data_IF_879942706275
#
_entry.id   IF_879942706275
#
_cell.length_a   1.000
_cell.length_b   1.000
_cell.length_c   1.000
_cell.angle_alpha   90.00
_cell.angle_beta   90.00
_cell.angle_gamma   90.00
#
_symmetry.space_group_name_H-M   'P 1'
#
loop_
_entity.id
_entity.type
_entity.pdbx_description
1 polymer ?
#
# COMPACT_ATOMS: atom_id res chain seq x y z
N UNK A 1 -18.94 -6.64 -2.26
CA UNK A 1 -19.64 -7.42 -3.53
C UNK A 1 -20.91 -6.21 -3.92
N UNK A 2 -21.54 -5.45 -2.86
CA UNK A 2 -22.67 -4.49 -3.00
C UNK A 2 -21.89 -3.49 -3.31
N UNK A 3 -20.74 -2.78 -2.46
CA UNK A 3 -19.91 -1.41 -2.77
C UNK A 3 -19.51 -1.23 -4.09
N UNK A 4 -18.81 -2.89 -4.87
CA UNK A 4 -18.06 -2.75 -5.53
C UNK A 4 -18.97 -2.70 -7.15
N UNK A 5 -20.67 -3.31 -6.93
CA UNK A 5 -21.15 -2.96 -7.84
C UNK A 5 -22.09 -1.83 -7.92
N UNK A 6 -22.10 -0.91 -6.72
CA UNK A 6 -22.70 0.33 -6.45
C UNK A 6 -21.24 1.33 -7.30
N UNK A 7 -19.68 1.05 -7.00
CA UNK A 7 -18.76 1.87 -7.91
C UNK A 7 -18.99 2.07 -9.42
N UNK A 8 -19.19 0.58 -9.97
CA UNK A 8 -19.08 0.48 -11.32
C UNK A 8 -19.98 0.97 -11.71
N UNK A 9 -21.60 0.63 -11.55
CA UNK A 9 -22.58 1.35 -11.86
C UNK A 9 -22.86 2.81 -11.92
N UNK A 10 -22.35 3.92 -10.50
CA UNK A 10 -21.88 4.73 -10.72
C UNK A 10 -20.91 5.51 -11.40
N UNK A 11 -20.40 5.14 -11.97
CA UNK A 11 -19.48 5.65 -13.08
C UNK A 11 -19.97 5.51 -14.33
N UNK A 12 -19.91 4.05 -14.85
CA UNK A 12 -21.46 3.80 -16.25
C UNK A 12 -22.25 5.24 -16.24
N UNK A 13 -23.13 5.27 -14.90
CA UNK A 13 -23.89 6.52 -14.88
C UNK A 13 -23.56 7.90 -15.50
N UNK A 14 -22.44 7.88 -14.46
CA UNK A 14 -21.54 9.38 -14.75
C UNK A 14 -21.47 9.32 -16.25
N UNK A 15 -20.38 8.42 -17.04
CA UNK A 15 -20.29 8.50 -18.62
C UNK A 15 -21.45 8.70 -19.06
N UNK A 16 -22.44 8.25 -18.95
CA UNK A 16 -23.83 8.20 -19.74
C UNK A 16 -24.70 9.65 -19.62
N UNK A 17 -24.24 10.31 -18.73
CA UNK A 17 -24.90 11.48 -18.48
C UNK A 17 -23.75 12.80 -18.17
N UNK A 18 -22.64 12.73 -18.57
CA UNK A 18 -21.64 13.93 -19.03
C UNK A 18 -20.51 13.47 -20.17
N UNK A 19 -20.54 14.69 -20.66
CA UNK A 19 -19.27 14.32 -21.58
C UNK A 19 -18.00 14.90 -20.71
N UNK A 20 -17.35 14.06 -20.29
CA UNK A 20 -16.28 14.23 -20.01
C UNK A 20 -14.89 14.75 -20.82
N UNK A 21 -14.16 15.59 -20.31
CA UNK A 21 -12.47 15.81 -20.98
C UNK A 21 -11.53 14.94 -19.95
N UNK A 22 -10.75 14.21 -19.84
CA UNK A 22 -9.96 13.71 -19.12
C UNK A 22 -8.54 14.66 -18.86
N UNK A 23 -8.29 15.62 -17.80
CA UNK A 23 -7.32 16.15 -17.12
C UNK A 23 -6.20 15.21 -16.55
N UNK A 24 -5.16 15.16 -17.06
CA UNK A 24 -4.00 14.93 -15.78
C UNK A 24 -3.40 16.20 -15.30
N UNK A 25 -3.35 16.33 -14.28
CA UNK A 25 -2.67 17.49 -13.78
C UNK A 25 -2.30 17.32 -11.95
N UNK A 26 -0.97 17.20 -11.74
CA UNK A 26 -0.38 16.86 -10.77
C UNK A 26 -0.39 15.32 -10.32
N UNK A 27 -0.41 14.51 -10.90
CA UNK A 27 -1.26 12.97 -10.76
C UNK A 27 -2.61 12.70 -10.18
N UNK A 28 -3.46 13.49 -10.56
CA UNK A 28 -4.82 13.46 -10.32
C UNK A 28 -5.77 13.10 -11.60
N UNK A 29 -6.31 11.79 -12.42
CA UNK A 29 -7.08 12.29 -12.85
C UNK A 29 -8.32 13.02 -12.80
N UNK A 30 -8.64 14.42 -13.54
CA UNK A 30 -9.94 14.80 -12.96
C UNK A 30 -10.40 14.82 -14.30
N UNK A 31 -11.80 15.01 -14.06
CA UNK A 31 -12.65 14.69 -15.22
C UNK A 31 -13.83 16.02 -15.77
N UNK A 32 -12.97 16.96 -16.77
CA UNK A 32 -13.69 18.07 -16.59
C UNK A 32 -14.81 18.18 -17.76
N UNK A 33 -16.14 18.48 -16.90
CA UNK A 33 -17.44 18.88 -17.59
C UNK A 33 -18.14 20.22 -17.36
N UNK A 34 -18.92 20.37 -18.46
CA UNK A 34 -19.61 21.67 -18.43
C UNK A 34 -20.46 22.08 -16.69
N UNK A 35 -20.42 22.69 -16.43
CA UNK A 35 -21.28 22.87 -15.44
C UNK A 35 -22.75 22.90 -15.45
N UNK A 36 -23.02 22.67 -14.54
CA UNK A 36 -24.99 22.37 -14.02
C UNK A 36 -25.85 23.33 -14.16
N UNK A 37 -25.69 24.29 -13.46
CA UNK A 37 -26.12 25.61 -13.28
C UNK A 37 -25.84 26.66 -14.34
N UNK A 38 -24.62 27.16 -14.94
CA UNK A 38 -24.06 27.90 -15.64
C UNK A 38 -23.40 26.88 -17.23
N UNK A 39 -23.22 26.98 -17.82
CA UNK A 39 -23.06 25.95 -19.08
C UNK A 39 -21.64 27.02 -19.26
N UNK A 40 -21.99 28.05 -19.27
CA UNK A 40 -20.53 28.82 -19.63
C UNK A 40 -19.14 28.95 -18.50
N UNK A 41 -19.71 27.91 -18.02
CA UNK A 41 -18.19 27.13 -16.83
C UNK A 41 -18.12 25.87 -16.70
N UNK A 42 -16.78 25.69 -16.54
CA UNK A 42 -16.20 24.45 -16.01
C UNK A 42 -16.65 23.14 -15.02
N UNK A 43 -17.25 22.31 -14.42
CA UNK A 43 -17.09 21.44 -13.34
C UNK A 43 -16.26 20.79 -13.75
N UNK A 44 -15.44 20.20 -11.97
CA UNK A 44 -14.67 19.31 -12.05
C UNK A 44 -15.20 18.11 -11.12
N UNK A 45 -15.22 16.62 -12.27
CA UNK A 45 -15.13 15.74 -11.01
C UNK A 45 -13.98 15.57 -10.43
N UNK A 46 -13.43 15.32 -9.10
CA UNK A 46 -12.75 14.78 -8.21
C UNK A 46 -13.09 12.85 -7.87
N UNK A 47 -11.87 12.41 -8.55
CA UNK A 47 -12.24 11.20 -8.70
C UNK A 47 -11.88 10.24 -6.85
N UNK A 48 -11.41 11.49 -6.42
CA UNK A 48 -10.39 10.88 -4.94
C UNK A 48 -11.47 11.02 -3.99
N UNK A 49 -12.61 11.74 -3.78
CA UNK A 49 -13.44 12.26 -3.03
C UNK A 49 -14.90 12.08 -3.24
N UNK A 50 -15.05 11.85 -5.40
CA UNK A 50 -16.29 11.28 -5.46
C UNK A 50 -17.33 12.50 -6.16
N UNK A 51 -16.91 14.07 -5.64
CA UNK A 51 -17.52 15.15 -5.76
C UNK A 51 -17.59 15.54 -7.09
N UNK A 52 -18.52 16.33 -7.71
CA UNK A 52 -18.42 17.64 -8.70
C UNK A 52 -18.47 19.01 -8.07
N UNK A 53 -17.48 19.64 -8.70
CA UNK A 53 -17.00 21.10 -8.18
C UNK A 53 -17.05 21.95 -9.15
N UNK A 54 -18.32 22.89 -9.12
CA UNK A 54 -17.70 24.35 -10.03
C UNK A 54 -17.21 25.35 -8.95
N UNK A 55 -15.61 26.05 -9.77
CA UNK A 55 -15.04 26.63 -8.72
C UNK A 55 -15.33 28.51 -8.64
N UNK A 56 -16.33 28.66 -10.15
CA UNK A 56 -16.72 29.55 -10.21
C UNK A 56 -18.33 29.91 -9.65
N UNK A 57 -19.32 28.87 -9.65
CA UNK A 57 -20.44 29.56 -8.42
C UNK A 57 -20.57 28.53 -7.85
N UNK A 58 -19.53 28.09 -7.12
CA UNK A 58 -19.34 27.33 -5.60
C UNK A 58 -19.68 25.82 -5.05
N UNK A 59 -20.20 25.65 -6.26
CA UNK A 59 -21.25 23.95 -6.24
C UNK A 59 -20.41 22.92 -6.06
N UNK A 60 -20.82 22.12 -4.91
CA UNK A 60 -20.16 20.99 -4.89
C UNK A 60 -20.83 20.10 -4.31
N UNK A 61 -21.70 18.95 -5.04
CA UNK A 61 -22.49 17.76 -5.05
C UNK A 61 -21.29 16.16 -5.34
N UNK A 62 -22.17 15.29 -4.87
CA UNK A 62 -21.95 14.22 -4.83
C UNK A 62 -22.75 13.51 -6.36
N UNK A 63 -22.24 12.61 -6.97
CA UNK A 63 -23.29 11.81 -8.45
C UNK A 63 -24.80 11.89 -8.27
N UNK A 64 -24.83 11.46 -7.10
CA UNK A 64 -26.05 11.20 -6.84
C UNK A 64 -26.94 12.10 -6.05
N UNK A 65 -26.86 12.54 -5.11
CA UNK A 65 -27.42 14.31 -5.04
C UNK A 65 -26.86 15.13 -6.21
N UNK A 66 -26.45 14.92 -6.88
CA UNK A 66 -25.88 15.72 -8.15
C UNK A 66 -27.27 15.24 -9.61
N UNK A 67 -27.47 14.09 -9.55
CA UNK A 67 -28.45 13.65 -10.35
C UNK A 67 -29.68 13.59 -9.96
N UNK A 68 -30.33 13.49 -8.41
CA UNK A 68 -31.44 14.35 -7.67
C UNK A 68 -31.66 15.32 -7.89
N UNK A 69 -30.60 16.32 -7.69
CA UNK A 69 -31.08 17.64 -8.27
C UNK A 69 -31.68 18.07 -9.69
N UNK A 70 -30.43 17.61 -10.53
CA UNK A 70 -31.01 17.42 -12.09
C UNK A 70 -32.58 17.06 -12.55
N UNK A 71 -33.01 16.02 -11.61
CA UNK A 71 -34.20 15.05 -12.58
C UNK A 71 -35.22 15.28 -11.18
N UNK A 72 -34.73 16.39 -10.25
CA UNK A 72 -35.64 16.82 -9.12
C UNK A 72 -36.32 15.46 -8.78
N UNK A 73 -35.77 14.61 -8.16
CA UNK A 73 -36.16 13.12 -7.48
C UNK A 73 -35.61 12.96 -6.29
N UNK A 74 -35.98 11.88 -5.28
CA UNK A 74 -35.56 11.84 -4.06
C UNK A 74 -34.06 11.09 -4.49
N UNK A 75 -33.20 11.63 -3.77
CA UNK A 75 -31.86 10.55 -3.38
C UNK A 75 -31.97 8.95 -3.80
N UNK A 76 -32.65 8.37 -2.89
CA UNK A 76 -33.02 6.86 -2.51
C UNK A 76 -33.93 6.49 -4.05
N UNK A 77 -34.60 6.98 -4.89
CA UNK A 77 -35.95 7.15 -6.32
C UNK A 77 -34.15 7.02 -7.30
N UNK A 78 -32.99 7.96 -7.21
CA UNK A 78 -32.13 8.00 -8.11
C UNK A 78 -31.07 6.85 -8.04
N UNK A 79 -30.97 6.42 -6.78
CA UNK A 79 -30.26 4.68 -6.30
C UNK A 79 -30.19 4.03 -6.67
N UNK A 80 -31.37 3.78 -6.55
CA UNK A 80 -32.89 2.33 -7.15
C UNK A 80 -32.32 2.78 -8.56
N UNK A 81 -32.87 3.67 -9.53
CA UNK A 81 -32.48 3.61 -10.83
C UNK A 81 -31.16 3.67 -11.26
N UNK A 82 -30.15 4.19 -10.33
CA UNK A 82 -28.96 3.29 -10.90
C UNK A 82 -28.00 2.46 -11.00
N UNK A 83 -28.44 1.36 -9.34
CA UNK A 83 -28.28 0.72 -9.30
C UNK A 83 -29.37 -0.42 -10.06
N UNK A 84 -30.26 -0.48 -10.90
CA UNK A 84 -31.19 -1.57 -11.24
C UNK A 84 -31.68 -2.25 -10.61
N UNK A 85 -31.90 -1.97 -9.12
CA UNK A 85 -32.32 -2.90 -8.48
C UNK A 85 -33.45 -1.75 -7.48
N UNK A 86 -34.63 -2.73 -7.07
CA UNK A 86 -35.30 -1.80 -6.19
C UNK A 86 -35.02 -2.04 -4.47
N UNK A 87 -35.08 -0.79 -3.99
CA UNK A 87 -34.33 -1.04 -2.39
C UNK A 87 -34.84 -1.10 -1.44
N UNK A 88 -35.03 -2.28 -0.72
CA UNK A 88 -36.13 -2.89 0.11
C UNK A 88 -35.90 -1.65 1.02
N UNK A 89 -36.46 -1.12 2.36
CA UNK A 89 -36.18 -0.49 3.80
C UNK A 89 -35.40 -0.56 4.47
N UNK A 90 -34.80 -1.85 4.67
CA UNK A 90 -34.06 -2.42 5.29
C UNK A 90 -32.57 -2.41 5.19
N UNK A 91 -32.29 -2.05 3.18
CA UNK A 91 -31.03 -1.89 2.73
C UNK A 91 -30.35 -0.59 2.91
N UNK A 92 -31.62 0.36 2.97
CA UNK A 92 -31.32 1.59 2.60
C UNK A 92 -29.69 2.08 3.73
N UNK A 93 -29.94 1.79 5.17
CA UNK A 93 -29.18 1.93 5.79
C UNK A 93 -27.81 1.60 5.30
N UNK A 94 -27.96 0.45 5.32
CA UNK A 94 -26.55 -0.60 4.65
C UNK A 94 -26.05 0.50 3.95
N UNK A 95 -26.75 1.16 2.51
CA UNK A 95 -26.03 1.52 1.36
C UNK A 95 -25.70 2.72 1.94
N UNK A 96 -26.35 3.45 2.86
CA UNK A 96 -25.87 5.18 3.14
C UNK A 96 -24.42 5.04 4.08
N UNK A 97 -24.00 3.81 4.59
CA UNK A 97 -23.53 3.92 5.54
C UNK A 97 -21.98 3.49 4.68
N UNK A 98 -22.44 2.67 3.85
CA UNK A 98 -21.53 2.23 2.22
C UNK A 98 -21.17 2.89 1.96
N UNK A 99 -22.03 4.11 1.49
CA UNK A 99 -21.33 5.37 1.00
C UNK A 99 -20.79 6.43 1.53
N UNK A 100 -20.63 6.62 3.08
CA UNK A 100 -19.59 7.08 3.80
C UNK A 100 -18.41 6.63 3.89
N UNK A 101 -18.68 5.34 4.24
CA UNK A 101 -17.56 4.52 3.85
C UNK A 101 -16.47 4.71 2.84
N UNK A 102 -17.24 4.93 1.64
CA UNK A 102 -16.16 4.76 0.46
C UNK A 102 -15.98 6.89 0.37
N UNK A 103 -16.82 7.20 0.69
CA UNK A 103 -16.16 9.07 0.56
C UNK A 103 -14.87 9.03 1.56
N UNK A 104 -14.93 8.20 2.81
CA UNK A 104 -14.20 8.23 4.01
C UNK A 104 -12.97 7.47 3.70
N UNK A 105 -12.90 6.86 2.42
CA UNK A 105 -11.78 6.03 2.26
C UNK A 105 -10.96 6.99 1.15
N UNK A 106 -11.90 7.33 -0.06
CA UNK A 106 -11.44 7.88 -1.01
C UNK A 106 -10.28 9.57 -0.43
N UNK A 107 -11.22 9.73 0.86
CA UNK A 107 -10.80 11.01 1.18
C UNK A 107 -8.85 10.93 2.09
N UNK A 108 -9.10 9.50 2.75
CA UNK A 108 -7.85 9.11 3.14
C UNK A 108 -6.81 8.89 1.85
N UNK A 109 -7.34 8.34 0.61
CA UNK A 109 -6.16 8.15 -0.23
C UNK A 109 -5.73 9.88 -1.09
N UNK A 110 -6.81 10.58 -0.63
CA UNK A 110 -6.31 11.63 -1.30
C UNK A 110 -5.56 12.13 -0.28
N UNK A 111 -5.70 12.37 1.03
CA UNK A 111 -4.59 12.88 2.45
C UNK A 111 -3.50 12.01 1.82
N UNK A 112 -3.02 11.03 2.35
CA UNK A 112 -2.27 9.99 1.81
C UNK A 112 -1.54 10.37 0.46
N UNK A 113 -2.06 10.73 -0.52
CA UNK A 113 -0.97 11.30 -1.97
C UNK A 113 -0.81 12.32 -1.57
N UNK A 114 -1.46 13.61 -1.02
CA UNK A 114 -0.88 15.24 -1.18
C UNK A 114 0.15 14.89 0.35
N UNK A 115 0.33 14.01 1.17
CA UNK A 115 1.27 14.02 2.28
C UNK A 115 2.50 13.04 1.44
N UNK A 116 2.34 11.97 0.03
CA UNK A 116 3.51 11.53 -0.40
C UNK A 116 4.11 13.02 -1.49
N UNK A 117 3.57 13.61 -2.10
CA UNK A 117 4.43 14.86 -3.09
C UNK A 117 4.82 15.64 -1.65
N UNK A 118 4.32 16.12 -0.91
CA UNK A 118 5.01 17.04 -0.17
C UNK A 118 6.36 16.32 1.02
N UNK A 119 6.64 14.86 0.80
CA UNK A 119 7.90 14.07 1.93
C UNK A 119 8.39 13.99 0.59
N UNK A 120 8.00 14.20 -0.98
CA UNK A 120 8.67 14.00 -2.51
C UNK A 120 9.48 15.73 -2.77
N UNK A 121 8.61 16.35 -2.16
CA UNK A 121 9.55 17.49 -2.29
C UNK A 121 10.18 18.07 -1.00
N UNK A 122 9.83 18.01 0.10
CA UNK A 122 10.64 17.82 1.51
C UNK A 122 12.52 16.88 1.03
N UNK A 123 12.38 15.84 0.21
CA UNK A 123 13.40 15.39 -0.04
C UNK A 123 14.02 16.06 -0.93
N UNK A 124 13.68 16.40 -2.06
CA UNK A 124 14.34 17.50 -2.42
C UNK A 124 15.21 18.69 -2.45
N UNK A 125 14.54 19.15 -1.50
CA UNK A 125 15.43 19.97 -0.55
C UNK A 125 16.15 19.78 0.60
N UNK A 126 16.12 18.42 0.73
CA UNK A 126 17.02 17.78 2.01
C UNK A 126 18.61 17.66 1.65
N UNK A 127 19.68 18.25 1.55
CA UNK A 127 20.71 17.43 0.97
C UNK A 127 21.43 15.92 1.73
N UNK A 128 20.76 16.18 2.95
CA UNK A 128 21.24 15.11 4.59
C UNK A 128 20.13 14.17 4.05
N UNK A 129 19.36 13.59 3.64
CA UNK A 129 18.08 12.70 3.10
C UNK A 129 18.96 12.39 1.93
N UNK A 130 19.05 13.08 0.77
CA UNK A 130 19.84 12.66 -0.49
C UNK A 130 20.88 12.01 -0.30
N UNK A 131 21.65 12.75 0.35
CA UNK A 131 23.29 12.04 1.06
C UNK A 131 23.24 10.52 1.50
N UNK A 132 21.91 10.79 1.92
CA UNK A 132 21.65 9.18 2.97
C UNK A 132 21.19 8.29 2.27
N UNK A 133 20.10 8.20 1.39
CA UNK A 133 19.74 7.04 0.20
C UNK A 133 21.06 7.67 -0.81
N UNK A 134 21.85 8.10 -1.34
CA UNK A 134 22.94 7.35 -2.24
C UNK A 134 23.83 7.27 -1.90
N UNK A 135 24.10 7.42 -0.30
CA UNK A 135 25.34 6.86 0.24
C UNK A 135 24.88 4.89 0.24
N UNK A 136 23.38 4.87 0.06
CA UNK A 136 23.07 3.83 0.45
C UNK A 136 22.58 3.07 -0.83
N UNK A 137 23.44 3.60 -1.96
CA UNK A 137 23.65 3.09 -3.32
C UNK A 137 22.18 3.40 -3.83
N UNK A 138 21.53 4.21 -3.58
CA UNK A 138 20.32 4.60 -4.58
C UNK A 138 20.75 5.63 -5.63
N UNK A 139 20.08 5.00 -6.97
CA UNK A 139 20.08 6.28 -8.01
C UNK A 139 18.95 7.28 -8.00
N UNK A 140 18.96 8.08 -8.72
CA UNK A 140 17.56 8.70 -8.94
C UNK A 140 16.80 8.75 -9.37
N UNK A 141 16.79 7.66 -10.70
CA UNK A 141 15.71 7.03 -11.08
C UNK A 141 14.91 5.95 -10.12
N UNK A 142 15.39 5.59 -9.31
CA UNK A 142 15.24 4.46 -8.03
C UNK A 142 14.69 5.14 -7.14
N UNK A 143 15.09 6.43 -6.32
CA UNK A 143 14.21 7.45 -6.17
C UNK A 143 12.81 7.70 -6.24
N UNK A 144 13.04 7.70 -7.41
CA UNK A 144 11.84 8.47 -7.94
C UNK A 144 10.79 7.40 -8.65
N UNK A 145 10.97 6.18 -9.08
CA UNK A 145 10.12 5.21 -8.99
C UNK A 145 9.48 4.69 -7.77
N UNK A 146 10.34 4.74 -6.81
CA UNK A 146 9.39 4.39 -5.88
C UNK A 146 9.13 5.74 -4.64
N UNK A 147 8.95 6.89 -5.23
CA UNK A 147 8.50 7.84 -4.71
C UNK A 147 8.60 7.74 -2.88
N UNK A 148 10.64 7.91 -2.83
CA UNK A 148 11.20 8.34 -1.97
C UNK A 148 10.91 9.87 -1.69
N UNK A 149 10.16 9.77 -0.35
CA UNK A 149 10.35 11.11 0.23
C UNK A 149 11.16 11.19 1.65
N UNK A 150 10.94 12.36 2.35
CA UNK A 150 11.45 12.91 3.56
C UNK A 150 11.04 13.76 4.25
N UNK A 151 10.31 13.38 5.40
CA UNK A 151 9.37 14.02 6.83
C UNK A 151 10.54 14.64 7.57
N UNK A 152 10.37 16.26 7.41
CA UNK A 152 11.19 17.08 8.20
C UNK A 152 11.25 16.59 9.62
N UNK A 153 12.28 17.35 10.77
CA UNK A 153 12.00 17.57 11.57
C UNK A 153 10.97 17.95 12.89
N UNK A 154 10.18 19.13 12.18
CA UNK A 154 9.67 19.41 12.75
C UNK A 154 7.67 19.17 12.29
N UNK A 155 6.80 19.64 12.76
CA UNK A 155 5.62 19.51 12.51
C UNK A 155 5.23 20.51 11.29
N UNK A 156 5.86 19.93 9.74
CA UNK A 156 5.87 21.06 8.68
C UNK A 156 4.67 19.95 8.13
N UNK A 157 4.16 19.06 7.94
CA UNK A 157 3.23 18.48 6.84
C UNK A 157 1.88 18.60 7.64
N UNK A 158 2.09 18.88 9.27
CA UNK A 158 0.59 19.28 9.48
C UNK A 158 0.04 20.62 9.15
N UNK A 159 1.06 21.75 9.09
CA UNK A 159 1.20 22.87 9.35
C UNK A 159 0.51 23.10 7.45
N UNK A 160 1.49 22.28 6.48
CA UNK A 160 0.63 22.34 4.99
C UNK A 160 -0.78 21.81 4.75
N UNK A 161 -1.04 20.51 5.66
CA UNK A 161 -2.25 19.78 5.12
C UNK A 161 -3.07 20.57 5.21
N UNK A 162 -2.96 21.20 7.04
CA UNK A 162 -4.22 21.54 7.70
C UNK A 162 -5.65 22.50 7.26
N UNK A 163 -4.63 23.28 6.20
CA UNK A 163 -5.62 24.60 4.83
C UNK A 163 -6.51 24.14 4.41
N UNK A 164 -6.25 22.69 4.17
CA UNK A 164 -6.53 21.73 2.56
C UNK A 164 -7.67 20.59 3.67
N UNK A 165 -7.76 19.89 4.68
CA UNK A 165 -7.57 19.06 5.28
C UNK A 165 -8.67 19.22 6.59
N UNK A 166 -9.50 18.62 7.26
CA UNK A 166 -9.89 18.75 8.92
C UNK A 166 -8.50 17.51 9.55
N UNK A 167 -8.66 17.88 10.77
CA UNK A 167 -7.26 17.70 11.43
C UNK A 167 -7.64 15.78 12.11
N UNK A 168 -9.00 16.06 12.28
CA UNK A 168 -9.25 14.66 12.62
C UNK A 168 -9.53 13.55 11.26
N UNK A 169 -9.66 14.01 10.18
CA UNK A 169 -9.33 13.35 8.57
C UNK A 169 -7.61 12.70 8.93
N UNK A 170 -6.85 13.75 8.70
CA UNK A 170 -5.53 13.85 8.62
C UNK A 170 -4.97 13.05 9.95
N UNK A 171 -5.49 12.79 10.89
CA UNK A 171 -5.44 11.63 12.04
C UNK A 171 -5.74 10.89 11.97
N UNK A 172 -6.77 10.39 10.92
CA UNK A 172 -7.74 9.45 10.50
C UNK A 172 -6.67 8.23 9.38
N UNK A 173 -5.99 9.73 8.45
CA UNK A 173 -5.23 9.04 7.71
C UNK A 173 -3.92 8.56 8.50
N UNK A 174 -3.97 8.39 9.75
CA UNK A 174 -2.32 8.68 10.40
C UNK A 174 -0.86 9.32 9.49
N UNK A 175 -1.07 10.37 9.39
CA UNK A 175 0.05 11.13 9.29
C UNK A 175 0.12 12.23 10.16
N UNK A 176 -0.46 12.23 10.63
CA UNK A 176 -0.69 12.97 12.21
C UNK A 176 -1.33 12.45 13.65
N UNK A 177 -0.51 12.79 14.76
CA UNK A 177 -1.29 11.99 15.73
C UNK A 177 -1.61 13.79 16.81
N UNK A 178 -2.08 12.97 18.11
CA UNK A 178 -2.66 13.59 18.83
C UNK A 178 -1.74 13.71 20.49
N UNK A 179 -1.00 14.47 20.85
CA UNK A 179 -0.60 14.10 22.37
C UNK A 179 -1.65 14.13 23.05
N UNK A 180 -1.74 13.27 23.59
CA UNK A 180 -3.14 13.12 24.58
C UNK A 180 -2.50 13.84 25.96
N UNK A 181 -1.71 14.29 26.41
CA UNK A 181 -1.20 15.35 27.47
C UNK A 181 -1.97 16.42 27.19
N UNK A 182 -1.45 17.47 26.21
CA UNK A 182 -1.44 18.24 25.14
C UNK A 182 -2.36 18.81 24.65
N UNK A 183 -3.38 17.72 23.87
CA UNK A 183 -4.37 18.04 23.13
C UNK A 183 -3.43 18.34 21.73
N UNK A 184 -2.46 18.46 21.80
CA UNK A 184 -1.81 19.45 20.55
C UNK A 184 -1.49 18.40 19.56
N UNK A 185 -1.87 18.44 17.89
CA UNK A 185 -1.19 18.38 16.92
C UNK A 185 0.04 17.72 16.53
N UNK A 186 0.34 16.59 15.93
CA UNK A 186 1.85 16.38 15.39
C UNK A 186 2.48 15.14 14.72
N UNK A 187 3.20 15.44 13.85
CA UNK A 187 3.91 14.85 12.38
C UNK A 187 3.89 13.51 13.01
N UNK A 188 3.04 12.47 12.53
CA UNK A 188 3.93 10.75 13.21
C UNK A 188 4.74 10.85 12.54
N UNK A 189 5.48 11.15 11.19
CA UNK A 189 6.95 10.78 10.72
C UNK A 189 7.79 12.70 10.93
N UNK A 190 8.60 12.11 11.26
CA UNK A 190 9.45 13.13 11.92
C UNK A 190 11.21 12.90 11.57
N UNK A 191 12.15 13.81 10.76
CA UNK A 191 13.64 13.14 10.47
C UNK A 191 13.37 11.90 9.97
N UNK A 192 12.47 11.62 8.93
CA UNK A 192 12.90 10.21 8.69
C UNK A 192 12.76 10.22 7.18
N UNK A 193 13.26 9.17 6.49
CA UNK A 193 13.25 8.56 4.92
C UNK A 193 12.27 8.32 4.89
N UNK A 194 10.99 8.74 3.89
CA UNK A 194 10.10 7.77 3.39
C UNK A 194 9.54 6.90 2.71
N UNK A 195 8.96 5.81 2.74
CA UNK A 195 8.78 4.91 1.62
C UNK A 195 7.08 4.70 1.97
N UNK A 196 6.60 5.26 0.84
CA UNK A 196 4.86 5.29 0.56
C UNK A 196 4.65 3.61 0.37
N UNK A 197 3.31 3.55 0.88
CA UNK A 197 3.12 2.03 0.41
C UNK A 197 1.80 2.00 -0.42
N UNK A 198 1.98 1.76 -1.74
CA UNK A 198 0.85 1.60 -2.93
C UNK A 198 0.42 0.54 -3.38
N UNK A 199 -0.87 0.44 -3.68
CA UNK A 199 -1.56 -0.51 -3.81
C UNK A 199 -1.65 -0.94 -5.17
N UNK A 200 -1.77 -2.12 -5.80
CA UNK A 200 -2.21 -2.50 -6.96
C UNK A 200 -2.70 -1.51 -7.94
N UNK A 201 -3.97 -0.78 -7.49
CA UNK A 201 -4.46 0.61 -8.32
C UNK A 201 -3.95 1.67 -7.98
N UNK A 202 -2.33 1.52 -7.60
CA UNK A 202 -1.57 3.06 -7.60
C UNK A 202 -2.14 3.86 -6.37
N UNK A 203 -2.72 3.34 -5.63
CA UNK A 203 -3.68 4.26 -4.11
C UNK A 203 -2.48 4.23 -3.13
N UNK A 204 -2.37 4.88 -2.30
CA UNK A 204 -1.11 5.62 -1.48
C UNK A 204 -2.15 5.21 0.13
N UNK A 205 -1.28 3.79 -0.02
CA UNK A 205 -2.04 3.05 1.73
C UNK A 205 -1.68 4.14 3.24
N UNK A 206 -0.16 4.15 2.91
CA UNK A 206 0.04 5.01 4.05
C UNK A 206 1.92 4.70 3.80
N UNK A 207 2.53 5.35 4.93
CA UNK A 207 3.72 5.01 4.77
C UNK A 207 4.79 4.28 6.03
N UNK A 208 5.87 4.06 5.65
CA UNK A 208 7.16 3.37 6.03
C UNK A 208 8.00 4.72 6.51
N UNK A 209 8.74 4.76 7.53
CA UNK A 209 9.91 5.69 7.83
C UNK A 209 11.14 5.11 8.72
N UNK A 210 12.13 5.70 7.92
CA UNK A 210 13.39 5.19 8.61
C UNK A 210 13.46 6.54 9.02
N UNK A 211 14.21 6.02 10.27
CA UNK A 211 14.88 7.35 10.92
C UNK A 211 15.98 7.80 10.45
N UNK A 212 16.34 8.83 10.69
CA UNK A 212 17.74 9.96 9.89
C UNK A 212 18.56 9.85 11.44
N UNK A 213 18.22 10.64 12.61
CA UNK A 213 18.13 10.61 14.19
C UNK A 213 18.67 9.43 14.58
N UNK A 214 19.31 9.76 15.87
CA UNK A 214 19.03 8.95 17.21
C UNK A 214 17.63 7.80 17.67
N UNK A 215 16.85 7.98 17.20
CA UNK A 215 15.33 7.61 17.52
C UNK A 215 15.65 6.24 17.48
N UNK A 216 15.27 5.77 18.76
CA UNK A 216 15.51 3.88 19.17
C UNK A 216 14.41 3.02 18.34
N UNK A 217 13.18 3.55 17.34
CA UNK A 217 12.50 2.98 16.33
C UNK A 217 13.52 3.30 15.20
N UNK A 218 13.89 2.41 14.90
CA UNK A 218 14.50 2.71 13.37
C UNK A 218 13.49 3.08 11.98
N UNK A 219 12.82 1.56 12.47
CA UNK A 219 11.54 1.95 11.58
C UNK A 219 10.08 1.99 12.16
N UNK A 220 9.33 2.90 11.55
CA UNK A 220 8.27 3.10 11.66
C UNK A 220 7.00 3.05 10.74
N UNK A 221 6.11 2.71 11.31
CA UNK A 221 4.81 2.88 9.49
C UNK A 221 3.40 3.22 10.70
N UNK A 222 2.57 3.74 9.02
CA UNK A 222 1.35 3.74 9.51
C UNK A 222 0.82 3.19 10.41
N UNK A 223 0.08 3.92 11.22
CA UNK A 223 -1.17 2.82 12.27
C UNK A 223 -1.81 2.13 11.57
N UNK A 224 -3.04 1.21 11.41
CA UNK A 224 -3.75 0.68 10.98
C UNK A 224 -5.05 1.76 11.04
N UNK A 225 -5.68 1.75 9.91
CA UNK A 225 -6.17 3.05 9.48
C UNK A 225 -7.75 1.63 8.13
N UNK A 226 -8.91 2.39 7.92
CA UNK A 226 -9.67 1.90 7.31
C UNK A 226 -8.93 1.31 5.78
N UNK A 227 -8.34 1.95 5.51
CA UNK A 227 -7.67 1.93 4.14
C UNK A 227 -5.91 0.94 3.83
N UNK A 228 -5.21 0.93 5.20
CA UNK A 228 -4.09 0.07 5.72
C UNK A 228 -4.39 -1.06 6.64
N UNK A 229 -3.86 -1.94 6.46
CA UNK A 229 -3.46 -2.91 7.55
C UNK A 229 -1.79 -3.75 6.88
N UNK A 230 -1.17 -3.63 7.66
CA UNK A 230 0.61 -3.93 7.40
C UNK A 230 0.26 -5.68 7.32
N UNK A 231 -0.69 -6.72 7.99
CA UNK A 231 -0.70 -7.78 7.77
C UNK A 231 -1.80 -8.14 6.42
N UNK A 232 -2.40 -7.72 5.97
CA UNK A 232 -2.51 -7.70 4.08
C UNK A 232 -2.06 -6.92 2.67
N UNK A 233 -1.04 -6.11 3.53
CA UNK A 233 -0.47 -5.53 2.43
C UNK A 233 1.27 -6.10 2.44
N UNK A 234 1.47 -5.70 0.84
CA UNK A 234 3.33 -6.35 1.08
C UNK A 234 3.55 -5.04 -0.10
N UNK A 235 5.15 -4.53 0.50
CA UNK A 235 5.61 -3.49 -0.43
C UNK A 235 5.82 -3.91 -1.81
N UNK A 236 6.03 -2.96 -2.94
CA UNK A 236 5.97 -2.86 -3.91
C UNK A 236 5.51 -4.39 -5.00
N UNK A 237 4.29 -4.68 -4.03
CA UNK A 237 3.46 -5.65 -5.31
C UNK A 237 2.73 -5.16 -6.18
N UNK A 238 2.21 -3.93 -6.51
CA UNK A 238 1.78 -2.94 -7.24
C UNK A 238 3.45 -2.66 -8.36
N UNK A 239 4.47 -3.01 -8.12
CA UNK A 239 5.38 -2.78 -9.25
C UNK A 239 5.91 -4.56 -9.88
N UNK A 240 4.70 -5.15 -9.41
CA UNK A 240 5.66 -6.97 -9.83
C UNK A 240 4.46 -6.25 -11.25
N UNK A 241 5.37 -6.79 -12.26
CA UNK A 241 4.30 -6.98 -13.77
C UNK A 241 3.96 -8.43 -14.12
N UNK A 242 2.23 -8.28 -13.57
CA UNK A 242 1.43 -8.81 -13.94
C UNK A 242 1.15 -9.22 -15.33
N UNK A 243 1.75 -8.77 -16.30
CA UNK A 243 1.85 -9.20 -17.89
C UNK A 243 2.48 -10.54 -18.06
N UNK A 244 3.78 -10.99 -17.51
CA UNK A 244 4.21 -11.56 -17.40
C UNK A 244 4.34 -12.36 -16.07
N UNK A 245 3.74 -13.57 -15.71
CA UNK A 245 3.17 -14.36 -14.38
C UNK A 245 5.13 -14.72 -14.03
N UNK A 246 5.21 -13.88 -12.87
CA UNK A 246 6.74 -14.74 -12.63
C UNK A 246 7.28 -16.21 -12.32
N UNK A 247 8.31 -16.35 -12.62
CA UNK A 247 7.88 -18.20 -12.30
C UNK A 247 8.14 -17.70 -10.68
N UNK A 248 8.46 -16.89 -9.84
CA UNK A 248 8.71 -16.85 -8.39
C UNK A 248 8.48 -15.03 -7.98
N UNK A 249 8.37 -14.96 -6.96
CA UNK A 249 7.91 -13.81 -5.97
C UNK A 249 8.92 -14.28 -4.98
N UNK A 250 10.11 -13.13 -4.45
CA UNK A 250 10.87 -13.20 -3.28
C UNK A 250 10.02 -12.50 -3.07
N UNK A 251 10.21 -12.64 -1.35
CA UNK A 251 9.38 -12.12 0.01
C UNK A 251 10.74 -11.51 1.02
N UNK A 252 11.00 -10.26 0.91
CA UNK A 252 11.81 -9.77 1.63
C UNK A 252 11.47 -9.37 2.70
N UNK A 253 12.38 -8.72 4.26
CA UNK A 253 11.86 -7.90 5.45
C UNK A 253 11.45 -6.71 5.11
N UNK A 254 12.85 -5.65 4.49
CA UNK A 254 12.51 -4.39 4.89
C UNK A 254 12.42 -3.80 2.99
N UNK A 255 12.29 -2.49 3.77
CA UNK A 255 11.53 -1.63 2.35
C UNK A 255 13.09 -1.70 1.75
N UNK A 256 14.64 -1.60 1.89
CA UNK A 256 15.96 -1.32 1.11
C UNK A 256 16.06 -2.49 0.41
N UNK A 257 16.11 -3.76 0.90
CA UNK A 257 15.94 -5.30 0.20
C UNK A 257 15.13 -5.30 -1.06
N UNK A 258 14.08 -4.63 -1.14
CA UNK A 258 13.41 -4.75 -1.69
C UNK A 258 13.66 -3.90 -2.95
N UNK A 259 13.73 -2.44 -2.45
CA UNK A 259 14.45 -1.24 -3.77
C UNK A 259 15.59 -1.72 -3.96
N UNK A 260 16.79 -2.44 -3.28
CA UNK A 260 17.80 -2.72 -4.14
C UNK A 260 17.88 -4.17 -4.51
N UNK A 261 16.98 -4.54 -5.17
CA UNK A 261 16.72 -5.57 -5.60
C UNK A 261 15.89 -5.61 -7.15
N UNK A 262 15.06 -4.45 -6.91
CA UNK A 262 14.45 -3.41 -7.91
C UNK A 262 15.31 -2.76 -8.78
N UNK A 263 16.22 -2.27 -8.27
CA UNK A 263 17.36 -1.39 -8.56
C UNK A 263 17.82 -1.88 -9.97
N UNK A 264 18.46 -2.66 -9.49
CA UNK A 264 18.93 -4.01 -10.07
C UNK A 264 17.99 -4.82 -11.26
N UNK A 265 16.96 -4.60 -11.71
CA UNK A 265 15.91 -5.29 -12.25
C UNK A 265 15.47 -6.40 -11.29
N UNK A 266 15.40 -6.90 -10.64
CA UNK A 266 14.89 -8.06 -10.28
C UNK A 266 13.27 -7.37 -9.33
N UNK A 267 12.42 -7.04 -10.71
CA UNK A 267 11.04 -6.20 -10.45
C UNK A 267 10.01 -7.43 -9.75
N UNK A 268 10.53 -8.58 -9.02
CA UNK A 268 9.48 -9.89 -8.39
C UNK A 268 9.73 -10.06 -7.16
N UNK A 269 10.20 -8.72 -6.82
CA UNK A 269 10.89 -8.82 -4.90
C UNK A 269 9.50 -8.01 -4.42
N UNK A 270 8.76 -8.51 -2.84
CA UNK A 270 7.89 -7.77 -2.31
C UNK A 270 8.65 -7.21 -0.95
N UNK A 271 8.09 -6.87 -0.06
CA UNK A 271 8.67 -6.62 1.92
C UNK A 271 7.26 -6.84 2.50
N UNK A 272 7.75 -7.32 3.79
CA UNK A 272 6.32 -7.47 4.47
C UNK A 272 6.02 -6.57 5.59
N UNK A 273 6.90 -5.40 5.37
CA UNK A 273 6.61 -4.11 6.04
C UNK A 273 6.59 -4.36 7.81
N UNK A 274 8.16 -5.01 7.70
CA UNK A 274 8.71 -5.15 9.41
C UNK A 274 7.29 -6.30 10.36
N UNK A 275 6.52 -6.93 9.57
CA UNK A 275 5.45 -7.54 10.66
C UNK A 275 5.60 -9.56 9.82
N UNK A 276 5.50 -10.70 10.59
CA UNK A 276 5.62 -11.76 9.82
C UNK A 276 4.60 -11.67 8.87
N UNK A 277 4.96 -12.92 7.96
CA UNK A 277 4.50 -13.12 6.47
C UNK A 277 3.29 -13.60 7.36
N UNK A 278 2.11 -13.27 6.65
CA UNK A 278 0.40 -13.99 6.60
C UNK A 278 -0.15 -14.54 6.05
N UNK A 279 -1.17 -14.92 5.98
CA UNK A 279 -1.91 -15.77 5.20
C UNK A 279 -2.52 -15.08 4.05
N UNK A 280 -2.73 -13.93 5.14
CA UNK A 280 -3.77 -13.07 3.61
C UNK A 280 -2.35 -12.50 2.61
N UNK A 281 -1.05 -12.26 3.14
CA UNK A 281 -0.20 -12.09 1.93
C UNK A 281 0.31 -13.25 1.14
N UNK A 282 -0.23 -14.52 1.64
CA UNK A 282 0.21 -15.67 1.08
C UNK A 282 -1.06 -15.96 -0.32
N UNK A 283 -2.28 -15.76 0.21
CA UNK A 283 -3.02 -15.71 -0.57
C UNK A 283 -2.52 -14.70 -1.84
N UNK A 284 -2.79 -13.36 -1.52
CA UNK A 284 -2.09 -12.71 -2.61
C UNK A 284 -1.18 -13.01 -3.48
N UNK A 285 0.23 -13.37 -3.25
CA UNK A 285 1.27 -14.14 -3.61
C UNK A 285 0.96 -14.95 -4.67
N UNK A 286 -0.01 -15.81 -4.16
CA UNK A 286 -0.78 -16.82 -5.22
C UNK A 286 -1.09 -16.27 -6.09
N UNK A 287 -1.72 -15.22 -6.42
CA UNK A 287 -2.76 -14.67 -7.54
C UNK A 287 -1.04 -14.37 -8.48
N UNK A 288 -0.14 -13.83 -8.27
CA UNK A 288 0.96 -13.70 -9.03
C UNK A 288 1.89 -15.26 -9.32
N UNK A 289 2.37 -15.95 -8.61
CA UNK A 289 2.73 -16.99 -8.62
C UNK A 289 3.14 -17.95 -8.30
N UNK A 290 3.24 -18.94 -8.44
CA UNK A 290 2.98 -20.31 -7.57
C UNK A 290 4.04 -21.17 -6.77
N UNK A 291 5.27 -19.86 -6.73
CA UNK A 291 6.32 -20.25 -6.07
C UNK A 291 6.58 -18.87 -5.43
N UNK A 292 6.23 -18.53 -4.15
CA UNK A 292 6.81 -17.11 -3.46
C UNK A 292 7.59 -17.99 -2.38
N UNK A 293 8.37 -17.25 -2.54
CA UNK A 293 10.36 -17.94 -1.77
C UNK A 293 10.44 -16.91 -0.85
N UNK A 294 10.96 -16.90 0.64
CA UNK A 294 11.46 -16.32 1.63
C UNK A 294 12.72 -16.03 1.83
N UNK A 295 13.15 -14.55 1.70
CA UNK A 295 14.67 -14.31 1.38
C UNK A 295 14.59 -13.55 2.40
N UNK A 296 14.96 -13.77 3.69
CA UNK A 296 14.90 -13.41 5.24
C UNK A 296 16.37 -12.49 5.65
N UNK A 297 16.61 -12.00 6.36
CA UNK A 297 18.32 -12.15 6.47
C UNK A 297 18.36 -13.02 7.27
N UNK A 298 20.12 -13.28 6.83
CA UNK A 298 20.66 -14.69 7.38
C UNK A 298 20.74 -14.89 8.70
N UNK A 299 20.84 -13.99 9.58
CA UNK A 299 20.93 -13.77 11.03
C UNK A 299 19.89 -14.83 11.65
N UNK A 300 20.10 -15.23 13.11
CA UNK A 300 19.15 -16.07 14.18
C UNK A 300 18.03 -15.05 13.61
N UNK A 301 17.69 -14.27 14.12
CA UNK A 301 16.08 -13.00 13.99
C UNK A 301 15.64 -13.61 12.23
N UNK A 302 16.06 -13.41 11.49
CA UNK A 302 15.83 -14.18 10.09
C UNK A 302 15.24 -15.61 10.09
N UNK A 303 16.10 -16.19 10.53
CA UNK A 303 15.89 -17.39 10.71
C UNK A 303 14.62 -17.65 11.15
N UNK A 304 14.61 -17.44 12.74
CA UNK A 304 13.37 -17.32 13.39
C UNK A 304 12.11 -17.07 12.58
N UNK A 305 12.36 -15.82 12.08
CA UNK A 305 11.16 -15.47 11.00
C UNK A 305 11.13 -16.11 9.82
N UNK A 306 11.75 -16.72 9.27
CA UNK A 306 11.68 -17.84 7.84
C UNK A 306 10.50 -19.29 8.89
N UNK A 307 11.41 -19.34 9.95
CA UNK A 307 10.30 -20.63 10.70
C UNK A 307 9.36 -20.64 11.30
N UNK A 308 8.82 -19.29 11.80
CA UNK A 308 7.70 -18.88 12.10
C UNK A 308 6.52 -18.79 10.72
N UNK A 309 7.22 -18.32 9.67
CA UNK A 309 6.07 -17.97 8.44
C UNK A 309 6.40 -19.58 7.89
N UNK A 310 7.20 -20.53 7.78
CA UNK A 310 6.84 -21.85 7.02
C UNK A 310 5.77 -22.68 8.05
N UNK A 311 5.82 -22.50 9.25
CA UNK A 311 5.25 -23.41 10.48
C UNK A 311 3.49 -22.99 10.49
N UNK A 312 3.48 -21.03 10.11
CA UNK A 312 2.26 -20.90 10.05
C UNK A 312 1.38 -20.62 8.34
N UNK A 313 2.49 -20.87 7.24
CA UNK A 313 1.83 -21.21 5.92
C UNK A 313 1.82 -22.36 5.27
N UNK A 314 3.03 -22.92 5.40
CA UNK A 314 3.41 -24.56 4.82
C UNK A 314 4.26 -23.92 3.58
N UNK A 315 3.62 -24.40 2.69
CA UNK A 315 4.05 -24.24 1.10
C UNK A 315 4.60 -22.95 0.77
N UNK A 316 5.84 -22.75 1.43
CA UNK A 316 6.74 -21.70 0.70
C UNK A 316 8.42 -21.77 0.68
N UNK A 317 9.07 -21.64 -0.81
CA UNK A 317 10.45 -21.63 -0.92
C UNK A 317 11.00 -21.01 0.16
N UNK A 318 12.57 -21.31 -0.25
CA UNK A 318 13.57 -20.80 1.33
C UNK A 318 14.57 -20.42 0.72
N UNK A 319 15.26 -19.01 0.35
CA UNK A 319 16.30 -18.50 -0.04
C UNK A 319 17.09 -18.08 1.35
N UNK A 320 18.13 -18.81 1.63
CA UNK A 320 18.95 -18.23 2.76
C UNK A 320 20.17 -17.99 2.18
N UNK A 321 20.71 -16.69 2.69
CA UNK A 321 21.80 -15.98 1.88
C UNK A 321 23.03 -16.27 2.65
N UNK A 322 23.88 -16.56 2.32
CA UNK A 322 25.22 -16.76 2.80
C UNK A 322 25.75 -15.61 3.91
N UNK A 323 26.87 -15.68 5.02
CA UNK A 323 27.52 -14.72 5.62
C UNK A 323 26.42 -13.97 6.61
N UNK A 324 25.35 -14.26 6.83
CA UNK A 324 24.29 -13.41 7.36
C UNK A 324 23.62 -12.22 6.70
N UNK A 325 24.08 -11.99 5.73
CA UNK A 325 23.82 -11.00 4.83
C UNK A 325 21.96 -10.94 4.56
N UNK A 326 21.85 -9.53 4.18
CA UNK A 326 20.44 -9.69 4.08
C UNK A 326 20.58 -9.08 2.23
N UNK A 327 19.47 -9.39 1.64
CA UNK A 327 19.41 -9.18 0.28
C UNK A 327 19.71 -7.81 -0.24
N UNK A 328 19.53 -6.59 0.13
CA UNK A 328 20.66 -5.25 -0.16
C UNK A 328 21.93 -5.35 -0.30
N UNK A 329 22.52 -6.07 1.05
CA UNK A 329 24.29 -6.43 1.24
C UNK A 329 24.38 -7.50 0.08
N UNK A 330 23.55 -8.62 -0.10
CA UNK A 330 24.07 -9.43 -0.67
C UNK A 330 24.35 -9.27 -2.66
N UNK A 331 23.61 -8.11 -2.44
CA UNK A 331 23.29 -7.70 -4.47
C UNK A 331 24.17 -6.69 -4.66
N UNK A 332 25.11 -5.79 -3.25
CA UNK A 332 25.84 -5.00 -3.67
C UNK A 332 27.31 -5.67 -3.67
N UNK A 333 27.58 -6.61 -2.75
CA UNK A 333 28.52 -7.18 -2.50
C UNK A 333 29.24 -8.02 -4.02
N UNK A 334 27.45 -8.57 -4.53
CA UNK A 334 28.51 -9.90 -5.49
C UNK A 334 27.53 -9.42 -6.74
N UNK A 335 26.52 -8.49 -7.04
CA UNK A 335 26.18 -8.28 -8.14
C UNK A 335 24.71 -8.83 -8.56
N UNK A 336 24.00 -8.78 -9.71
CA UNK A 336 22.68 -9.40 -9.59
C UNK A 336 23.22 -10.78 -10.43
N UNK A 337 23.91 -10.78 -11.35
CA UNK A 337 24.15 -12.38 -12.14
C UNK A 337 24.99 -13.51 -11.03
N UNK A 338 25.62 -13.06 -10.04
CA UNK A 338 26.03 -13.92 -9.12
C UNK A 338 24.83 -14.36 -7.88
N UNK A 339 23.85 -12.80 -7.92
CA UNK A 339 22.62 -13.53 -7.37
C UNK A 339 21.53 -14.13 -8.01
N UNK A 340 21.40 -13.89 -9.64
CA UNK A 340 20.36 -14.74 -9.77
C UNK A 340 20.76 -16.55 -9.58
N UNK A 341 22.06 -16.82 -10.05
CA UNK A 341 23.24 -17.76 -9.91
C UNK A 341 22.91 -18.38 -7.91
N UNK A 342 22.71 -17.93 -7.38
CA UNK A 342 22.54 -18.14 -6.51
C UNK A 342 21.21 -18.84 -5.82
N UNK A 343 20.17 -18.02 -6.53
CA UNK A 343 18.79 -18.12 -6.51
C UNK A 343 18.41 -19.59 -7.14
N UNK A 344 18.77 -19.92 -8.28
CA UNK A 344 19.09 -20.85 -9.03
C UNK A 344 19.59 -22.27 -8.33
N UNK A 345 20.46 -22.05 -7.84
CA UNK A 345 21.69 -23.07 -7.08
C UNK A 345 20.80 -23.93 -5.63
N UNK A 346 20.38 -22.65 -5.01
CA UNK A 346 20.64 -22.42 -2.91
C UNK A 346 18.70 -22.69 -3.11
N UNK A 347 17.71 -22.12 -3.46
CA UNK A 347 16.59 -22.30 -3.37
C UNK A 347 16.43 -23.58 -2.84
N UNK A 348 15.34 -23.88 -1.50
CA UNK A 348 15.03 -24.63 -0.72
C UNK A 348 13.73 -25.47 -0.99
N UNK A 349 12.90 -26.54 -1.62
CA UNK A 349 11.64 -26.69 -0.89
C UNK A 349 11.04 -26.07 0.42
N UNK A 350 10.35 -25.99 0.82
CA UNK A 350 9.68 -26.67 2.25
C UNK A 350 9.79 -27.60 2.79
N UNK A 351 9.78 -28.88 2.03
CA UNK A 351 10.48 -30.12 2.80
C UNK A 351 11.94 -29.83 2.74
N UNK A 352 12.66 -29.21 1.93
CA UNK A 352 13.98 -29.69 2.01
C UNK A 352 14.91 -28.72 3.02
N UNK A 353 14.04 -27.74 3.09
CA UNK A 353 14.55 -26.67 4.64
C UNK A 353 14.15 -27.39 5.77
N UNK A 354 13.42 -28.12 5.99
CA UNK A 354 13.16 -29.01 7.14
C UNK A 354 13.69 -30.00 7.45
N UNK A 355 14.11 -30.74 6.21
CA UNK A 355 15.09 -32.05 5.85
C UNK A 355 16.68 -31.73 6.12
N UNK A 356 16.92 -30.14 6.03
CA UNK A 356 18.35 -29.97 6.10
C UNK A 356 18.46 -29.62 8.26
N UNK A 357 17.24 -28.96 8.69
CA UNK A 357 17.34 -28.20 10.02
C UNK A 357 17.23 -29.82 10.64
N UNK A 358 16.51 -31.55 10.23
CA UNK A 358 16.61 -32.52 10.94
C UNK A 358 17.55 -32.84 11.49
N UNK A 359 17.73 -32.67 12.73
CA UNK A 359 19.05 -33.78 13.35
C UNK A 359 19.25 -34.92 13.40
N UNK A 360 18.84 -35.82 12.92
CA UNK A 360 18.45 -37.33 13.21
C UNK A 360 17.94 -38.16 14.26
N UNK A 361 17.28 -37.01 15.06
CA UNK A 361 16.91 -37.77 16.41
C UNK A 361 15.20 -37.51 16.62
N UNK A 362 14.83 -39.26 16.64
CA UNK A 362 13.29 -39.08 16.42
C UNK A 362 12.88 -39.60 15.26
N UNK A 363 11.52 -39.55 15.10
CA UNK A 363 10.85 -39.77 13.76
C UNK A 363 10.26 -39.10 12.50
N UNK A 364 11.27 -39.19 11.56
CA UNK A 364 11.35 -37.42 10.84
C UNK A 364 10.24 -36.94 10.50
N UNK A 365 9.27 -38.25 10.23
CA UNK A 365 7.64 -38.03 9.72
C UNK A 365 7.01 -37.01 11.40
N UNK A 366 7.03 -37.51 11.74
CA UNK A 366 6.69 -36.36 13.84
C UNK A 366 7.23 -35.82 13.42
N UNK A 367 8.55 -35.70 12.88
CA UNK A 367 9.15 -33.84 13.25
C UNK A 367 8.59 -33.24 11.90
N UNK A 368 8.29 -33.26 10.85
CA UNK A 368 7.40 -32.78 10.04
C UNK A 368 6.43 -32.27 10.02
N UNK A 369 5.52 -33.25 10.86
CA UNK A 369 3.78 -33.17 11.69
C UNK A 369 4.21 -32.20 12.77
N UNK A 370 5.11 -31.99 13.13
CA UNK A 370 4.99 -30.88 14.32
C UNK A 370 5.67 -29.40 13.88
N UNK A 371 6.44 -29.33 12.54
CA UNK A 371 6.81 -28.22 12.04
C UNK A 371 5.60 -28.34 10.96
N UNK A 372 4.58 -28.47 10.72
CA UNK A 372 3.71 -28.09 10.14
C UNK A 372 2.26 -28.04 10.97
N UNK A 373 1.50 -27.25 11.28
CA UNK A 373 0.36 -27.53 11.70
C UNK A 373 -0.46 -28.17 11.33
N UNK A 374 -0.47 -28.74 10.84
CA UNK A 374 -1.04 -29.99 9.81
C UNK A 374 -2.04 -30.66 10.69
N UNK A 375 -1.68 -30.84 12.20
CA UNK A 375 -2.31 -31.83 13.33
C UNK A 375 -4.02 -31.08 13.40
N UNK A 376 -4.33 -29.96 12.81
CA UNK A 376 -5.89 -29.60 12.85
C UNK A 376 -6.96 -30.13 11.76
N UNK A 377 -6.07 -31.04 10.87
CA UNK A 377 -6.62 -31.29 9.66
C UNK A 377 -6.96 -32.63 9.38
N UNK A 378 -6.76 -33.54 10.36
CA UNK A 378 -6.73 -35.02 10.31
C UNK A 378 -7.43 -35.61 11.80
N UNK A 379 -8.49 -35.05 12.36
CA UNK A 379 -9.26 -35.06 13.62
C UNK A 379 -11.02 -34.17 12.72
#
# INVERSE_FOLDING_TARGET
MIIDKYKKLLMEHMNNIFHFTKIQSGGYTLYKTNCIIDKSHSMYYNSSDGTFTCPICGFSKDIVSLCSAIRNVDEWVMLEKILKIKLKMDTRPVLVDARKEMFKNELLYQINYDAMLFFEEQLQESPIAIKYLTGRGLTKETIQRFHLGYAPKYNKLHRTLKDNFAEEDLETAGVIGIDKKTGRYYDVFKDRIIFPIIDKNEQILGFGGRTLGSSTKKYINTKTTAIFQKSQCLYALNMVNLSHRPKRILVCEGYMDVIALHQQGIDWAVGTLGTALTQSHYKQLLKFTDNPTIVFDGDDAGINATNRALQKIGKLDVLLLPENKDPDEYIKTYGKQNFLQYIQNNIQTYEEYWLKQYTGKGNIFEYFLNQSKIKKIMY
#
